data_IF_234495603260
#
_entry.id   IF_234495603260
#
_cell.length_a   1.000
_cell.length_b   1.000
_cell.length_c   1.000
_cell.angle_alpha   90.00
_cell.angle_beta   90.00
_cell.angle_gamma   90.00
#
_symmetry.space_group_name_H-M   'P 1'
#
loop_
_entity.id
_entity.type
_entity.pdbx_description
1 polymer ?
#
# COMPACT_ATOMS: atom_id res chain seq x y z
N UNK A 1 -12.95 -6.82 -1.44
CA UNK A 1 -12.47 -6.75 0.13
C UNK A 1 -12.88 -5.70 0.02
N UNK A 2 -12.87 -4.93 1.22
CA UNK A 2 -11.86 -3.41 1.23
C UNK A 2 -11.30 -3.19 2.60
N UNK A 3 -10.24 -2.93 2.05
CA UNK A 3 -8.48 -2.75 2.99
C UNK A 3 -8.89 -1.38 3.64
N UNK A 4 -8.40 -1.48 4.32
CA UNK A 4 -7.68 -0.38 5.27
C UNK A 4 -6.51 0.50 4.68
N UNK A 5 -6.22 1.36 4.03
CA UNK A 5 -4.99 1.77 3.23
C UNK A 5 -4.49 2.88 3.49
N UNK A 6 -3.69 2.89 4.60
CA UNK A 6 -3.14 4.05 5.18
C UNK A 6 -2.40 4.39 4.04
N UNK A 7 -1.81 5.66 4.10
CA UNK A 7 -0.86 6.55 3.05
C UNK A 7 0.28 7.75 3.50
N UNK A 8 1.62 7.37 3.66
CA UNK A 8 2.45 7.92 4.00
C UNK A 8 3.27 8.79 2.59
N UNK A 9 3.41 10.37 2.49
CA UNK A 9 4.14 11.03 1.62
C UNK A 9 6.10 10.86 2.30
N UNK A 10 7.11 10.20 1.63
CA UNK A 10 8.10 10.34 1.81
C UNK A 10 8.59 11.64 1.80
N UNK A 11 9.85 11.92 2.61
CA UNK A 11 11.11 13.48 2.35
C UNK A 11 11.15 13.52 1.20
N UNK A 12 11.34 12.17 0.06
CA UNK A 12 11.84 12.23 -1.15
C UNK A 12 10.52 12.16 -2.32
N UNK A 13 9.48 12.83 -2.03
CA UNK A 13 8.09 12.66 -2.62
C UNK A 13 7.57 11.13 -3.09
N UNK A 14 8.35 10.26 -2.75
CA UNK A 14 7.63 9.09 -2.96
C UNK A 14 6.26 9.12 -2.01
N UNK A 15 5.36 7.69 -1.89
CA UNK A 15 4.17 7.80 -1.44
C UNK A 15 4.69 6.11 -1.49
N UNK A 16 4.41 5.91 0.34
CA UNK A 16 4.26 4.62 1.25
C UNK A 16 2.59 4.40 1.38
N UNK A 17 2.28 2.95 1.00
CA UNK A 17 1.00 2.60 1.31
C UNK A 17 1.22 1.27 2.28
N UNK A 18 0.16 0.85 2.92
CA UNK A 18 0.04 -0.01 3.84
C UNK A 18 -1.28 -0.64 3.92
N UNK A 19 -1.44 -1.55 4.17
CA UNK A 19 -2.54 -2.21 4.49
C UNK A 19 -2.66 -3.00 5.77
N UNK A 20 -3.83 -1.41 6.92
CA UNK A 20 -3.57 -1.79 8.49
C UNK A 20 -4.30 -3.06 8.71
N UNK A 21 -4.93 -3.95 8.15
CA UNK A 21 -5.40 -5.18 8.68
C UNK A 21 -4.16 -6.33 7.72
N UNK A 22 -3.26 -6.01 7.50
CA UNK A 22 -1.84 -7.28 7.13
C UNK A 22 -0.26 -6.24 6.90
N UNK A 23 -0.03 -6.51 8.21
CA UNK A 23 1.03 -6.12 8.43
C UNK A 23 2.36 -6.69 7.50
N UNK A 24 3.26 -5.69 6.87
CA UNK A 24 4.28 -6.31 6.03
C UNK A 24 3.66 -6.11 4.38
N UNK A 25 1.73 -6.25 4.11
CA UNK A 25 1.53 -5.51 2.62
C UNK A 25 1.85 -4.23 2.69
N UNK A 26 2.96 -3.52 2.82
CA UNK A 26 3.08 -2.09 2.51
C UNK A 26 4.04 -1.95 1.03
N UNK A 27 3.75 -0.83 0.21
CA UNK A 27 4.19 -1.00 -1.07
C UNK A 27 4.63 1.05 -1.44
N UNK A 28 5.72 1.16 -1.95
CA UNK A 28 6.29 2.64 -2.32
C UNK A 28 5.17 2.87 -3.94
N UNK A 29 4.99 3.71 -3.85
CA UNK A 29 4.67 4.31 -5.61
C UNK A 29 5.09 6.11 -5.96
N UNK A 30 5.22 6.06 -7.02
CA UNK A 30 5.29 7.61 -7.33
C UNK A 30 4.25 8.20 -6.83
N UNK A 31 2.95 7.79 -7.42
CA UNK A 31 2.08 8.80 -6.47
C UNK A 31 1.23 7.92 -5.76
N UNK A 32 0.04 8.85 -4.57
CA UNK A 32 -0.79 7.86 -4.17
C UNK A 32 -1.42 6.21 -4.86
N UNK A 33 -2.18 6.72 -5.42
CA UNK A 33 -3.30 5.78 -6.23
C UNK A 33 -1.94 4.60 -6.69
N UNK A 34 -0.71 4.87 -7.10
CA UNK A 34 0.41 3.51 -7.95
C UNK A 34 1.02 2.87 -6.16
N UNK A 35 0.61 3.60 -4.95
CA UNK A 35 1.44 2.81 -3.85
C UNK A 35 0.21 2.41 -3.76
N UNK A 36 -1.53 2.52 -2.97
CA UNK A 36 -2.16 1.90 -2.79
C UNK A 36 -2.53 0.73 -3.82
N UNK A 37 -3.14 0.90 -5.16
CA UNK A 37 -2.89 -0.45 -5.56
C UNK A 37 -1.63 -1.69 -5.74
N UNK A 38 -0.55 -1.07 -5.57
CA UNK A 38 0.44 -2.08 -5.22
C UNK A 38 0.46 -2.46 -3.86
N UNK A 39 0.00 -2.14 -2.60
CA UNK A 39 -0.24 -2.66 -1.50
C UNK A 39 -1.22 -3.17 -1.31
N UNK A 40 -2.51 -3.05 -1.94
CA UNK A 40 -3.40 -4.19 -2.35
C UNK A 40 -3.47 -4.91 -2.85
N UNK A 41 -2.57 -5.28 -4.40
CA UNK A 41 -1.90 -6.34 -5.09
C UNK A 41 -1.49 -6.96 -4.39
N UNK A 42 -0.62 -6.68 -3.46
CA UNK A 42 0.39 -7.52 -2.09
C UNK A 42 -0.45 -8.35 -1.41
N UNK A 43 -1.42 -7.59 -0.53
CA UNK A 43 -2.30 -8.23 0.22
C UNK A 43 -3.67 -9.32 -0.46
N UNK A 44 -4.34 -9.13 -1.46
CA UNK A 44 -4.20 -10.25 -2.33
C UNK A 44 -3.65 -11.57 -2.51
N UNK A 45 -2.52 -11.07 -2.85
CA UNK A 45 -1.55 -12.54 -3.46
C UNK A 45 -1.13 -12.97 -1.83
N UNK A 46 -1.03 -12.39 -0.37
CA UNK A 46 -1.20 -13.26 0.78
C UNK A 46 -2.48 -14.11 0.91
N UNK A 47 -3.31 -14.16 0.35
CA UNK A 47 -4.42 -14.65 1.23
C UNK A 47 -5.36 -15.21 -0.50
N UNK A 48 -4.47 -15.60 -1.43
CA UNK A 48 -4.50 -16.52 -3.23
C UNK A 48 -4.11 -18.40 -2.55
#
# INVERSE_FOLDING_TARGET
>A
MQFTVETERENDGRWIAEVAELPGAMKYGRTRDEAIARAEALALRAIA
#
